data_IF_242985511083
#
_entry.id   IF_242985511083
#
_cell.length_a   1.000
_cell.length_b   1.000
_cell.length_c   1.000
_cell.angle_alpha   90.00
_cell.angle_beta   90.00
_cell.angle_gamma   90.00
#
_symmetry.space_group_name_H-M   'P 1'
#
loop_
_entity.id
_entity.type
_entity.pdbx_description
1 polymer ?
#
# COMPACT_ATOMS: atom_id res chain seq x y z
N UNK A 1 36.48 73.34 6.87
CA UNK A 1 36.04 72.76 8.00
C UNK A 1 34.60 72.54 7.77
N UNK A 2 33.85 71.62 7.19
CA UNK A 2 32.59 70.97 7.16
C UNK A 2 32.59 70.67 8.31
N UNK A 3 31.30 71.55 8.93
CA UNK A 3 30.69 71.39 10.29
C UNK A 3 29.80 70.18 10.37
N UNK A 4 30.16 69.76 11.59
CA UNK A 4 29.78 68.33 11.93
C UNK A 4 27.60 68.60 11.64
N UNK A 5 27.11 69.81 11.96
CA UNK A 5 25.90 70.29 11.28
C UNK A 5 25.41 69.95 10.28
N UNK A 6 26.61 69.82 9.23
CA UNK A 6 26.42 69.30 7.59
C UNK A 6 26.16 67.99 7.68
N UNK A 7 26.89 66.60 8.44
CA UNK A 7 26.65 65.26 8.90
C UNK A 7 25.57 65.15 9.22
N UNK A 8 25.25 65.95 10.33
CA UNK A 8 23.65 65.43 10.97
C UNK A 8 22.24 65.43 10.27
N UNK A 9 22.74 66.42 9.58
CA UNK A 9 21.20 67.50 8.33
C UNK A 9 20.92 66.19 7.58
N UNK A 10 21.75 65.45 7.34
CA UNK A 10 21.54 64.27 5.86
C UNK A 10 21.53 63.08 6.38
N UNK A 11 21.01 62.63 7.63
CA UNK A 11 20.28 61.73 7.65
C UNK A 11 18.90 61.64 8.35
N UNK A 12 18.28 61.93 7.21
CA UNK A 12 16.87 61.33 7.21
C UNK A 12 16.57 60.03 7.13
N UNK A 13 16.97 59.09 8.30
CA UNK A 13 16.62 58.26 8.61
C UNK A 13 15.01 57.24 8.42
N UNK A 14 14.54 56.78 6.79
CA UNK A 14 13.71 56.60 6.55
C UNK A 14 12.60 55.55 7.91
N UNK A 15 12.28 56.33 9.26
CA UNK A 15 11.76 55.49 10.36
C UNK A 15 10.87 54.78 10.18
N UNK A 16 9.88 54.99 9.05
CA UNK A 16 8.79 54.18 8.24
C UNK A 16 9.15 53.14 7.46
N UNK A 17 9.72 53.30 6.74
CA UNK A 17 10.29 52.02 5.93
C UNK A 17 11.13 50.79 6.31
N UNK A 18 11.85 51.76 7.56
CA UNK A 18 12.56 50.46 8.64
C UNK A 18 11.61 49.83 9.14
N UNK A 19 10.93 50.17 9.87
CA UNK A 19 9.55 49.76 10.72
C UNK A 19 8.88 48.79 9.83
N UNK A 20 8.15 49.40 8.58
CA UNK A 20 7.48 47.91 7.69
C UNK A 20 8.26 47.07 7.45
N UNK A 21 10.08 47.15 7.29
CA UNK A 21 10.30 46.11 6.68
C UNK A 21 10.42 45.06 8.05
N UNK A 22 11.14 45.79 9.57
CA UNK A 22 11.21 44.68 10.08
C UNK A 22 9.74 44.22 10.71
N UNK A 23 8.68 44.70 10.63
CA UNK A 23 7.18 44.11 10.68
C UNK A 23 7.13 42.70 9.83
N UNK A 24 7.24 42.75 8.66
CA UNK A 24 7.45 42.23 7.85
C UNK A 24 8.45 40.89 8.06
N UNK A 25 9.53 41.18 8.74
CA UNK A 25 10.87 39.80 8.91
C UNK A 25 10.31 39.10 9.89
N UNK A 26 9.25 40.37 11.13
CA UNK A 26 8.85 39.71 11.84
C UNK A 26 7.75 38.94 11.48
N UNK A 27 6.87 39.02 11.09
CA UNK A 27 5.86 38.26 10.39
C UNK A 27 6.11 36.87 9.82
N UNK A 28 7.43 36.78 9.31
CA UNK A 28 7.82 35.58 8.68
C UNK A 28 8.81 34.86 9.76
N UNK A 29 8.31 35.21 10.49
CA UNK A 29 8.89 34.25 12.34
C UNK A 29 7.83 33.76 13.01
N UNK A 30 6.82 33.83 12.24
CA UNK A 30 5.33 33.90 12.97
C UNK A 30 4.73 32.84 11.79
N UNK A 31 5.43 32.32 10.69
CA UNK A 31 4.87 30.74 10.33
C UNK A 31 4.95 29.57 10.77
N UNK A 32 4.04 29.48 12.07
CA UNK A 32 4.13 28.35 12.67
C UNK A 32 3.76 27.47 11.11
N UNK A 33 4.52 26.33 11.18
CA UNK A 33 4.31 24.88 10.81
C UNK A 33 2.83 24.75 10.37
N UNK A 34 1.88 24.93 9.82
CA UNK A 34 0.80 24.70 9.69
C UNK A 34 0.86 22.51 9.69
N UNK A 35 1.39 21.67 10.38
CA UNK A 35 1.37 20.34 10.74
C UNK A 35 -0.01 19.69 9.78
N UNK A 36 -0.27 20.35 8.61
CA UNK A 36 -1.16 19.47 8.56
C UNK A 36 -1.66 18.16 9.24
N UNK A 37 -2.49 17.77 10.20
CA UNK A 37 -2.56 17.32 10.76
C UNK A 37 -3.53 15.75 9.78
N UNK A 38 -2.28 15.34 8.69
CA UNK A 38 -2.69 14.37 7.42
C UNK A 38 -3.27 13.29 8.09
N UNK A 39 -4.62 12.75 8.43
CA UNK A 39 -5.31 12.12 8.61
C UNK A 39 -4.75 10.69 8.73
N UNK A 40 -4.71 9.94 9.85
CA UNK A 40 -3.47 8.91 10.44
C UNK A 40 -3.81 7.86 8.61
N UNK A 41 -3.09 8.14 7.94
CA UNK A 41 -3.16 6.63 6.54
C UNK A 41 -2.78 5.37 7.31
N UNK A 42 -3.62 5.03 7.53
CA UNK A 42 -3.92 3.07 7.64
C UNK A 42 -2.57 2.32 6.83
N UNK A 43 -1.59 1.90 8.17
CA UNK A 43 -0.28 1.01 7.82
C UNK A 43 -0.55 0.20 7.04
N UNK A 44 0.19 -0.33 5.32
CA UNK A 44 0.33 -1.72 5.35
C UNK A 44 0.72 -2.43 6.47
N UNK A 45 0.54 -3.49 5.77
CA UNK A 45 1.12 -5.14 7.14
C UNK A 45 2.64 -5.04 7.41
N UNK A 46 3.60 -4.21 6.82
CA UNK A 46 4.99 -4.14 6.78
C UNK A 46 5.11 -2.13 8.22
N UNK A 47 3.79 -2.27 8.32
CA UNK A 47 3.94 -1.10 8.88
C UNK A 47 4.71 0.59 8.35
N UNK A 48 4.39 0.59 6.90
CA UNK A 48 4.65 1.99 6.32
C UNK A 48 3.75 2.54 5.97
N UNK A 49 3.10 3.04 7.24
CA UNK A 49 1.70 3.82 7.49
C UNK A 49 2.65 5.47 7.68
N UNK A 50 3.87 5.64 7.90
CA UNK A 50 3.15 7.29 8.82
C UNK A 50 5.21 7.99 8.68
N UNK A 51 5.94 6.90 8.17
CA UNK A 51 7.41 7.45 7.83
C UNK A 51 8.26 7.46 6.52
N UNK A 52 7.73 6.71 5.64
CA UNK A 52 8.80 6.10 4.58
C UNK A 52 8.12 7.29 2.75
N UNK A 53 7.56 8.28 3.33
CA UNK A 53 7.29 8.93 2.13
C UNK A 53 6.18 8.21 1.19
N UNK A 54 5.47 9.08 0.65
CA UNK A 54 4.36 8.13 -0.56
C UNK A 54 4.24 7.23 -1.63
N UNK A 55 6.02 6.79 -1.67
CA UNK A 55 6.43 6.25 -2.62
C UNK A 55 6.54 4.53 -1.63
N UNK A 56 6.89 5.04 -0.62
CA UNK A 56 7.11 3.79 0.18
C UNK A 56 5.97 2.89 0.76
N UNK A 57 4.72 3.95 0.94
CA UNK A 57 3.60 3.67 1.05
C UNK A 57 2.64 2.50 -0.05
N UNK A 58 2.76 3.53 -1.22
CA UNK A 58 2.05 2.96 -2.37
C UNK A 58 2.64 1.74 -2.38
N UNK A 59 4.30 1.31 -2.92
CA UNK A 59 4.92 -0.08 -3.09
C UNK A 59 4.15 -0.87 -1.60
N UNK A 60 4.16 -0.47 -0.37
CA UNK A 60 3.60 -1.49 0.60
C UNK A 60 2.56 -1.98 0.24
N UNK A 61 1.38 -0.77 -0.12
CA UNK A 61 -0.18 -1.73 -0.81
C UNK A 61 -0.06 -2.27 -1.83
N UNK A 62 0.63 -2.59 -2.63
CA UNK A 62 0.82 -3.02 -4.24
C UNK A 62 1.65 -4.53 -3.49
N UNK A 63 2.49 -4.73 -2.81
CA UNK A 63 3.05 -5.94 -2.17
C UNK A 63 1.99 -6.64 -1.41
N UNK A 64 1.13 -6.28 -0.50
CA UNK A 64 0.00 -6.86 -0.04
C UNK A 64 -0.70 -7.17 -0.60
N UNK A 65 -1.07 -6.32 -2.03
CA UNK A 65 -2.27 -6.73 -2.82
C UNK A 65 -1.60 -8.05 -3.59
N UNK A 66 -0.45 -8.07 -4.18
CA UNK A 66 0.12 -9.10 -4.75
C UNK A 66 -0.20 -10.58 -3.87
N UNK A 67 0.16 -10.23 -2.58
CA UNK A 67 0.45 -11.66 -1.59
C UNK A 67 -1.19 -12.15 -1.63
N UNK A 68 -2.51 -11.20 -1.44
CA UNK A 68 -3.30 -11.30 -1.18
C UNK A 68 -4.31 -12.04 -2.39
N UNK A 69 -4.02 -11.51 -3.71
CA UNK A 69 -4.76 -11.87 -4.64
C UNK A 69 -4.57 -13.52 -5.12
N UNK A 70 -3.33 -13.89 -5.02
CA UNK A 70 -2.93 -15.41 -5.58
C UNK A 70 -3.64 -16.35 -4.30
N UNK A 71 -4.04 -16.08 -3.36
CA UNK A 71 -4.85 -16.66 -2.48
C UNK A 71 -6.31 -16.64 -2.58
N UNK A 72 -7.24 -15.92 -2.92
CA UNK A 72 -8.25 -15.31 -2.94
C UNK A 72 -8.36 -16.00 -4.68
N UNK A 73 -7.46 -16.21 -5.40
CA UNK A 73 -7.85 -17.00 -6.60
C UNK A 73 -7.58 -18.85 -6.93
N UNK A 74 -6.89 -18.96 -5.90
CA UNK A 74 -6.61 -20.27 -5.63
C UNK A 74 -7.44 -20.96 -4.51
N UNK A 75 -8.02 -20.04 -3.95
CA UNK A 75 -9.65 -20.46 -3.10
C UNK A 75 -10.62 -21.11 -3.61
N UNK A 76 -11.28 -19.79 -4.82
CA UNK A 76 -11.54 -19.89 -6.05
C UNK A 76 -11.80 -21.06 -6.83
N UNK A 77 -10.85 -21.44 -7.25
CA UNK A 77 -10.36 -22.42 -8.08
C UNK A 77 -10.61 -23.71 -7.60
N UNK A 78 -10.23 -23.81 -6.13
CA UNK A 78 -10.76 -25.03 -5.41
C UNK A 78 -11.94 -25.78 -4.58
N UNK A 79 -12.87 -24.16 -4.41
CA UNK A 79 -14.33 -24.35 -4.68
C UNK A 79 -14.77 -25.27 -6.14
N UNK A 80 -14.34 -23.99 -7.47
CA UNK A 80 -14.91 -24.86 -8.46
C UNK A 80 -14.63 -26.22 -8.78
N UNK A 81 -13.32 -26.83 -8.46
CA UNK A 81 -12.90 -28.27 -8.63
C UNK A 81 -14.01 -28.83 -8.20
N UNK A 82 -13.87 -28.72 -6.39
CA UNK A 82 -14.76 -29.50 -5.37
C UNK A 82 -16.05 -29.61 -5.95
N UNK A 83 -16.55 -28.59 -6.08
CA UNK A 83 -17.98 -28.27 -7.31
C UNK A 83 -18.47 -29.27 -8.36
N UNK A 84 -17.29 -29.36 -9.26
CA UNK A 84 -17.68 -29.81 -10.14
C UNK A 84 -17.38 -31.80 -10.05
N UNK A 85 -16.51 -31.68 -9.11
CA UNK A 85 -16.81 -33.36 -8.25
C UNK A 85 -17.81 -33.78 -7.82
N UNK A 86 -18.11 -33.20 -7.21
CA UNK A 86 -19.91 -33.29 -6.32
C UNK A 86 -21.11 -33.39 -7.55
N UNK A 87 -20.80 -32.87 -8.95
CA UNK A 87 -21.73 -32.92 -9.92
C UNK A 87 -21.58 -34.57 -10.47
N UNK A 88 -20.26 -34.71 -10.96
CA UNK A 88 -19.73 -35.67 -11.42
C UNK A 88 -20.40 -37.13 -10.35
N UNK A 89 -20.06 -36.52 -9.23
CA UNK A 89 -20.45 -38.22 -8.00
C UNK A 89 -22.08 -38.35 -7.72
N UNK A 90 -22.67 -36.93 -8.18
CA UNK A 90 -24.52 -36.73 -8.32
C UNK A 90 -24.57 -37.61 -9.21
N UNK A 91 -24.01 -37.33 -10.29
CA UNK A 91 -24.68 -37.98 -11.87
C UNK A 91 -24.39 -39.44 -11.78
N UNK A 92 -22.95 -40.28 -11.40
CA UNK A 92 -23.04 -41.71 -11.29
C UNK A 92 -23.97 -42.22 -10.74
N UNK A 93 -24.11 -41.64 -9.59
CA UNK A 93 -25.37 -42.15 -8.72
C UNK A 93 -26.34 -42.45 -8.89
N UNK A 94 -26.76 -41.99 -10.30
CA UNK A 94 -27.97 -42.24 -11.03
C UNK A 94 -27.96 -42.80 -11.65
N UNK A 95 -27.05 -44.04 -12.53
CA UNK A 95 -26.78 -45.15 -13.33
C UNK A 95 -27.07 -46.42 -12.64
N UNK A 96 -27.50 -47.14 -13.85
CA UNK A 96 -27.60 -49.04 -13.05
C UNK A 96 -26.05 -49.47 -12.60
N UNK A 97 -24.73 -48.79 -13.50
CA UNK A 97 -23.62 -49.59 -13.38
C UNK A 97 -22.85 -48.07 -12.98
N UNK A 98 -22.76 -47.49 -11.55
CA UNK A 98 -21.45 -46.35 -11.53
C UNK A 98 -20.16 -46.78 -11.92
N UNK A 99 -19.43 -45.67 -12.55
CA UNK A 99 -17.83 -45.60 -12.68
C UNK A 99 -17.23 -45.22 -11.46
N UNK A 100 -16.88 -45.52 -10.02
CA UNK A 100 -16.20 -45.05 -9.57
C UNK A 100 -14.37 -44.69 -9.96
N UNK A 101 -14.36 -45.53 -10.38
CA UNK A 101 -12.62 -45.68 -11.09
C UNK A 101 -12.40 -44.32 -11.72
N UNK A 102 -13.58 -43.72 -12.72
CA UNK A 102 -13.52 -41.99 -13.32
C UNK A 102 -13.16 -41.52 -12.49
N UNK A 103 -14.24 -41.58 -11.43
CA UNK A 103 -14.15 -40.23 -10.65
C UNK A 103 -13.08 -40.56 -9.35
N UNK A 104 -12.82 -41.22 -9.10
CA UNK A 104 -11.35 -41.40 -7.62
C UNK A 104 -10.14 -41.07 -8.84
N UNK A 105 -10.37 -41.13 -10.31
CA UNK A 105 -8.78 -40.31 -10.99
C UNK A 105 -8.45 -38.60 -10.73
N UNK A 106 -10.58 -38.40 -11.23
CA UNK A 106 -10.36 -36.96 -11.21
C UNK A 106 -10.24 -36.31 -9.42
N UNK A 107 -10.46 -36.93 -8.41
CA UNK A 107 -10.14 -36.86 -7.05
C UNK A 107 -8.61 -36.72 -6.97
N UNK A 108 -7.80 -37.82 -7.39
CA UNK A 108 -6.24 -37.92 -7.52
C UNK A 108 -6.26 -36.51 -8.48
N UNK A 109 -6.27 -36.19 -9.76
CA UNK A 109 -5.82 -35.07 -10.16
C UNK A 109 -5.80 -34.10 -9.77
N UNK A 110 -7.22 -33.66 -8.66
CA UNK A 110 -7.54 -32.43 -7.93
C UNK A 110 -6.39 -32.28 -6.86
N UNK A 111 -6.26 -33.73 -6.26
CA UNK A 111 -5.55 -33.50 -5.25
C UNK A 111 -3.96 -32.65 -5.38
N UNK A 112 -3.54 -33.47 -6.61
CA UNK A 112 -2.08 -33.21 -7.45
C UNK A 112 -1.90 -32.02 -7.32
N UNK A 113 -3.12 -31.20 -8.14
CA UNK A 113 -2.63 -30.08 -8.49
C UNK A 113 -2.54 -29.04 -7.29
N UNK A 114 -3.93 -29.57 -6.47
CA UNK A 114 -3.38 -28.35 -4.88
C UNK A 114 -2.12 -28.68 -4.42
N UNK A 115 -1.60 -29.78 -4.51
CA UNK A 115 0.14 -30.05 -3.96
C UNK A 115 0.54 -28.69 -4.87
N UNK A 116 0.67 -29.15 -5.96
CA UNK A 116 1.52 -28.16 -6.72
C UNK A 116 1.74 -27.11 -6.79
N UNK A 117 0.09 -26.31 -6.62
CA UNK A 117 -0.03 -24.84 -6.04
C UNK A 117 0.23 -24.54 -5.12
N UNK A 118 0.53 -25.64 -3.80
CA UNK A 118 1.15 -25.11 -2.48
C UNK A 118 2.76 -25.12 -2.49
N UNK A 119 3.07 -25.85 -3.24
CA UNK A 119 4.42 -26.24 -3.36
C UNK A 119 5.02 -25.06 -4.50
N UNK A 120 4.26 -24.19 -5.56
CA UNK A 120 4.21 -23.47 -6.06
C UNK A 120 4.50 -22.07 -5.22
N UNK A 121 3.35 -21.97 -4.45
CA UNK A 121 3.20 -21.14 -3.26
C UNK A 121 4.45 -20.85 -2.24
N UNK A 122 4.90 -21.72 -1.63
CA UNK A 122 6.31 -21.49 -0.78
C UNK A 122 7.28 -21.21 -2.02
N UNK A 123 8.00 -21.72 -2.52
CA UNK A 123 8.74 -21.37 -3.79
C UNK A 123 8.74 -19.26 -4.18
N UNK A 124 7.56 -18.96 -4.41
CA UNK A 124 7.07 -17.70 -4.76
C UNK A 124 7.26 -16.75 -3.83
N UNK A 125 7.04 -17.21 -2.19
CA UNK A 125 6.61 -16.53 -1.22
C UNK A 125 8.47 -16.48 -0.62
N UNK A 126 8.81 -17.67 -1.34
CA UNK A 126 10.73 -17.21 -0.68
C UNK A 126 11.13 -16.58 -1.77
N UNK A 127 10.76 -16.17 -3.45
CA UNK A 127 11.61 -15.15 -3.71
C UNK A 127 11.38 -13.69 -3.63
N UNK A 128 10.09 -13.35 -2.39
CA UNK A 128 10.02 -12.22 -2.22
C UNK A 128 9.75 -11.72 -1.00
N UNK A 129 10.74 -12.62 0.12
CA UNK A 129 10.90 -12.80 1.61
C UNK A 129 12.97 -12.62 1.70
#
# INVERSE_FOLDING_TARGET
MKTIKDFLAKRKFNLKGFILKTSLMAASLYTTTALAAIPTVESNSDGVGSGGGAFAFLTGWIKDILVWTPLVLMSGATLWVAWALLQKVLAERQLEKPNWGAIGIHTIASILLLVVTVYLGNETINVWA
#
